data_IF_179551213614
#
_entry.id   IF_179551213614
#
_cell.length_a   1.000
_cell.length_b   1.000
_cell.length_c   1.000
_cell.angle_alpha   90.00
_cell.angle_beta   90.00
_cell.angle_gamma   90.00
#
_symmetry.space_group_name_H-M   'P 1'
#
loop_
_entity.id
_entity.type
_entity.pdbx_description
1 polymer ?
#
# COMPACT_ATOMS: atom_id res chain seq x y z
N UNK A 1 21.66 -14.43 6.52
CA UNK A 1 20.47 -13.73 6.46
C UNK A 1 20.12 -12.75 7.40
N UNK A 2 20.86 -11.72 7.97
CA UNK A 2 20.54 -10.61 8.81
C UNK A 2 19.99 -9.58 8.76
N UNK A 3 19.73 -8.91 7.41
CA UNK A 3 18.92 -8.05 6.70
C UNK A 3 17.28 -8.30 6.86
N UNK A 4 16.98 -9.38 6.41
CA UNK A 4 15.80 -9.75 6.63
C UNK A 4 14.89 -9.34 7.55
N UNK A 5 14.90 -9.26 8.86
CA UNK A 5 14.35 -8.85 9.90
C UNK A 5 13.95 -7.01 9.70
N UNK A 6 15.23 -6.38 9.46
CA UNK A 6 14.69 -4.72 9.01
C UNK A 6 13.68 -4.66 7.93
N UNK A 7 13.85 -5.57 6.68
CA UNK A 7 12.58 -5.17 5.63
C UNK A 7 11.42 -5.69 6.21
N UNK A 8 11.33 -6.51 7.08
CA UNK A 8 10.35 -7.31 7.48
C UNK A 8 9.46 -6.10 8.55
N UNK A 9 10.16 -5.71 9.28
CA UNK A 9 9.61 -5.03 10.20
C UNK A 9 9.46 -3.62 9.55
N UNK A 10 9.86 -2.98 8.71
CA UNK A 10 9.42 -1.72 8.15
C UNK A 10 8.35 -1.71 7.02
N UNK A 11 8.09 -3.06 6.24
CA UNK A 11 7.35 -3.35 5.45
C UNK A 11 5.84 -3.86 6.64
N UNK A 12 5.60 -4.28 7.73
CA UNK A 12 5.00 -4.98 8.17
C UNK A 12 4.26 -3.25 8.74
N UNK A 13 5.06 -2.76 9.20
CA UNK A 13 4.79 -1.02 9.56
C UNK A 13 4.14 -0.29 9.16
N UNK A 14 4.54 -0.45 7.35
CA UNK A 14 3.92 0.50 6.75
C UNK A 14 2.56 -0.14 6.45
N UNK A 15 2.38 -1.30 6.06
CA UNK A 15 1.12 -1.83 5.82
C UNK A 15 0.13 -1.72 6.91
N UNK A 16 0.53 -1.92 7.84
CA UNK A 16 -0.09 -1.79 9.16
C UNK A 16 -1.18 0.02 8.84
N UNK A 17 0.01 0.57 8.88
CA UNK A 17 -0.62 2.01 8.83
C UNK A 17 -1.49 2.43 7.93
N UNK A 18 -0.82 2.35 6.57
CA UNK A 18 -1.66 2.21 5.40
C UNK A 18 -3.27 1.77 5.85
N UNK A 19 -3.38 0.14 5.89
CA UNK A 19 -4.67 -0.17 6.48
C UNK A 19 -5.35 0.57 7.49
N UNK A 20 -4.82 0.47 8.32
CA UNK A 20 -5.27 0.94 9.77
C UNK A 20 -6.08 2.22 8.62
N UNK A 21 -5.58 3.23 8.51
CA UNK A 21 -5.98 4.86 7.65
C UNK A 21 -7.00 4.72 6.50
N UNK A 22 -6.51 3.70 5.44
CA UNK A 22 -7.70 3.37 4.34
C UNK A 22 -9.35 2.96 5.37
N UNK A 23 -8.79 1.87 6.30
CA UNK A 23 -10.07 1.57 6.50
C UNK A 23 -11.06 2.54 7.74
N UNK A 24 -10.20 3.31 8.18
CA UNK A 24 -10.58 4.22 9.26
C UNK A 24 -11.26 5.71 8.49
N UNK A 25 -10.44 5.68 7.12
CA UNK A 25 -11.53 6.97 6.16
C UNK A 25 -12.63 6.41 5.31
N UNK A 26 -12.97 5.65 5.17
CA UNK A 26 -13.62 4.52 4.90
C UNK A 26 -15.01 4.28 6.04
N UNK A 27 -14.60 3.92 6.74
CA UNK A 27 -15.61 3.87 7.95
C UNK A 27 -16.39 5.03 8.13
N UNK A 28 -15.54 6.15 8.29
CA UNK A 28 -15.96 7.87 8.35
C UNK A 28 -16.39 8.21 7.54
N UNK A 29 -16.73 7.94 6.40
CA UNK A 29 -17.56 7.71 4.77
C UNK A 29 -16.45 9.01 4.37
N UNK A 30 -15.16 9.41 4.64
CA UNK A 30 -14.77 10.26 3.83
C UNK A 30 -14.12 9.53 2.80
N UNK A 31 -13.78 8.94 2.50
CA UNK A 31 -12.91 8.11 1.29
C UNK A 31 -13.50 6.59 0.92
N UNK A 32 -13.28 7.12 -0.07
CA UNK A 32 -13.83 5.84 -0.96
C UNK A 32 -12.80 4.33 -1.00
N UNK A 33 -12.94 3.44 -0.45
CA UNK A 33 -11.30 2.45 -0.40
C UNK A 33 -10.75 2.24 -1.82
N UNK A 34 -11.61 2.78 -3.53
CA UNK A 34 -10.91 2.56 -4.42
C UNK A 34 -10.12 3.94 -4.72
N UNK A 35 -10.34 5.02 -3.82
CA UNK A 35 -9.30 6.12 -4.07
C UNK A 35 -8.22 6.03 -2.61
N UNK A 36 -8.50 5.18 -1.66
CA UNK A 36 -7.63 5.26 -0.76
C UNK A 36 -6.75 4.18 -1.50
N UNK A 37 -6.71 3.21 -2.39
CA UNK A 37 -5.88 2.34 -3.28
C UNK A 37 -5.18 2.67 -3.93
N UNK A 38 -5.90 4.06 -4.31
CA UNK A 38 -5.19 4.32 -5.61
C UNK A 38 -3.36 5.75 -4.92
N UNK A 39 -3.84 6.27 -3.80
CA UNK A 39 -3.20 7.16 -2.81
C UNK A 39 -2.30 5.54 -2.33
N UNK A 40 -2.54 4.88 -2.19
CA UNK A 40 -1.64 3.54 -1.54
C UNK A 40 -0.88 3.55 -2.65
N UNK A 41 -1.24 3.27 -3.96
CA UNK A 41 -0.56 2.84 -5.06
C UNK A 41 0.59 3.76 -5.13
N UNK A 42 0.58 4.87 -5.32
CA UNK A 42 1.57 6.14 -4.95
C UNK A 42 2.53 6.17 -4.23
N UNK A 43 1.78 5.75 -3.21
CA UNK A 43 2.68 5.69 -1.77
C UNK A 43 3.70 4.74 -2.04
N UNK A 44 4.01 3.63 -2.58
CA UNK A 44 4.41 2.62 -2.48
C UNK A 44 6.06 2.64 -3.47
N UNK A 45 6.60 3.63 -4.68
CA UNK A 45 6.94 4.05 -5.37
C UNK A 45 8.39 5.30 -4.22
N UNK A 46 7.40 6.21 -3.48
CA UNK A 46 7.67 6.83 -2.66
C UNK A 46 8.04 6.29 -1.66
N UNK A 47 7.72 5.51 -0.70
CA UNK A 47 8.25 4.45 -0.11
C UNK A 47 9.39 3.44 -0.35
N UNK A 48 9.05 3.16 -1.35
CA UNK A 48 10.55 2.36 -1.72
C UNK A 48 12.02 3.23 -2.10
N UNK A 49 11.70 4.55 -2.39
CA UNK A 49 12.86 5.82 -2.72
C UNK A 49 13.61 5.85 -1.61
N UNK A 50 12.31 6.30 -0.47
CA UNK A 50 13.28 6.30 0.79
C UNK A 50 13.70 5.24 1.32
N UNK A 51 12.72 3.82 1.59
CA UNK A 51 13.63 3.35 2.07
C UNK A 51 15.00 2.79 1.47
N UNK A 52 14.59 2.78 0.25
CA UNK A 52 16.13 2.05 -0.75
C UNK A 52 17.14 2.88 -0.46
N UNK A 53 17.02 4.97 0.01
CA UNK A 53 18.05 5.43 0.21
C UNK A 53 18.75 5.28 1.75
N UNK A 54 17.39 4.88 2.61
CA UNK A 54 18.00 4.18 4.11
C UNK A 54 19.04 3.06 4.19
N UNK A 55 18.66 2.42 3.32
CA UNK A 55 19.35 0.86 3.33
C UNK A 55 20.14 0.78 2.55
N UNK A 56 20.56 2.05 1.35
CA UNK A 56 21.59 2.08 0.15
C UNK A 56 22.88 2.51 1.84
N UNK A 57 22.54 3.43 2.17
CA UNK A 57 23.53 3.88 3.46
C UNK A 57 24.18 3.41 4.74
N UNK A 58 23.15 1.99 5.38
CA UNK A 58 23.10 1.16 6.27
C UNK A 58 24.34 0.20 5.15
N UNK A 59 24.08 -0.45 4.21
CA UNK A 59 24.72 -0.86 3.22
C UNK A 59 26.41 -0.54 3.11
N UNK A 60 25.96 0.61 2.48
CA UNK A 60 27.97 1.29 2.00
C UNK A 60 28.56 1.28 3.72
N UNK A 61 27.45 1.64 4.55
CA UNK A 61 28.69 1.63 5.94
C UNK A 61 29.08 0.13 6.73
N UNK A 62 27.86 -0.58 5.66
CA UNK A 62 28.58 -2.27 6.21
C UNK A 62 29.80 -2.79 5.12
N UNK A 63 30.14 -1.84 4.37
CA UNK A 63 31.06 -2.17 3.12
C UNK A 63 30.72 -3.04 1.96
N UNK A 64 28.77 -3.11 2.10
CA UNK A 64 28.62 -3.43 0.86
C UNK A 64 28.24 -2.88 -0.31
N UNK A 65 27.86 -3.13 -1.41
CA UNK A 65 27.41 -2.78 -2.68
C UNK A 65 26.48 -2.64 -2.83
N UNK A 66 25.96 -2.12 -1.98
CA UNK A 66 23.96 -1.54 -2.54
C UNK A 66 23.27 -2.58 -2.99
N UNK A 67 23.44 -3.58 -3.75
CA UNK A 67 22.23 -4.71 -4.73
C UNK A 67 21.26 -5.36 -3.92
N UNK A 68 21.48 -5.68 -2.32
CA UNK A 68 20.72 -5.82 -1.59
C UNK A 68 19.68 -4.95 -0.94
N UNK A 69 20.22 -3.73 -0.76
CA UNK A 69 19.32 -2.55 -0.28
C UNK A 69 18.31 -2.43 -1.54
N UNK A 70 18.77 -2.28 -2.52
CA UNK A 70 17.91 -1.77 -3.74
C UNK A 70 16.68 -2.79 -3.78
N UNK A 71 17.14 -4.12 -4.03
CA UNK A 71 16.30 -5.00 -4.16
C UNK A 71 15.52 -5.17 -2.92
N UNK A 72 15.92 -4.67 -1.81
CA UNK A 72 14.54 -4.77 -0.47
C UNK A 72 13.92 -3.47 -0.85
N UNK A 73 14.79 -2.67 -1.66
CA UNK A 73 13.53 -1.14 -1.25
C UNK A 73 12.35 -1.49 -2.44
N UNK A 74 13.14 -1.97 -3.54
CA UNK A 74 11.72 -2.42 -4.63
C UNK A 74 10.65 -3.45 -4.06
N UNK A 75 11.32 -4.31 -3.36
CA UNK A 75 10.46 -5.23 -3.03
C UNK A 75 8.99 -4.79 -2.29
N UNK A 76 9.60 -3.86 -1.13
CA UNK A 76 8.97 -3.30 -0.47
C UNK A 76 7.60 -2.53 -1.10
N UNK A 77 8.39 -1.78 -2.23
CA UNK A 77 7.01 -0.71 -3.12
C UNK A 77 6.28 -1.60 -3.84
N UNK A 78 6.54 -2.77 -4.09
CA UNK A 78 6.00 -3.65 -4.93
C UNK A 78 4.53 -3.65 -4.32
N UNK A 79 5.01 -4.91 -2.93
CA UNK A 79 4.20 -5.27 -2.16
C UNK A 79 3.31 -4.04 -1.78
N UNK A 80 3.61 -2.56 -1.91
CA UNK A 80 2.36 -1.65 -0.88
C UNK A 80 1.86 -1.26 -2.53
N UNK A 81 2.52 -1.28 -3.77
CA UNK A 81 1.50 -1.07 -5.08
C UNK A 81 0.37 -2.28 -4.73
N UNK A 82 0.96 -3.95 -4.84
CA UNK A 82 0.00 -4.50 -4.66
C UNK A 82 -1.30 -3.79 -4.32
N UNK A 83 -1.11 -4.20 -2.89
CA UNK A 83 -1.73 -3.63 -1.65
C UNK A 83 -3.06 -2.46 -2.18
N UNK A 84 -2.10 -1.25 -2.86
CA UNK A 84 -3.12 -0.77 -3.46
C UNK A 84 -4.24 -0.82 -4.63
N UNK A 85 -3.78 -1.78 -5.24
CA UNK A 85 -4.58 -2.60 -6.25
C UNK A 85 -5.56 -3.05 -5.44
N UNK A 86 -5.21 -3.90 -4.62
CA UNK A 86 -6.33 -4.86 -3.78
C UNK A 86 -7.18 -3.83 -3.61
N UNK A 87 -6.84 -2.81 -2.63
CA UNK A 87 -8.00 -1.35 -2.11
C UNK A 87 -8.72 -1.21 -3.78
N UNK A 88 -7.83 -0.79 -4.41
CA UNK A 88 -8.51 -0.23 -5.64
C UNK A 88 -9.46 -1.28 -6.05
N UNK A 89 -9.64 -2.52 -6.36
CA UNK A 89 -10.69 -3.49 -7.05
C UNK A 89 -11.50 -3.45 -5.97
N UNK A 90 -11.34 -3.69 -4.73
CA UNK A 90 -12.48 -4.03 -3.40
C UNK A 90 -12.96 -2.67 -3.61
N UNK A 91 -12.80 -1.98 -3.64
CA UNK A 91 -13.56 -0.25 -3.72
C UNK A 91 -14.50 -0.28 -5.22
N UNK A 92 -13.67 -0.53 -6.30
CA UNK A 92 -14.48 -0.86 -6.87
C UNK A 92 -16.03 -1.83 -7.50
N UNK A 93 -15.77 -2.89 -6.74
CA UNK A 93 -16.53 -4.34 -6.55
C UNK A 93 -17.34 -3.73 -5.46
N UNK A 94 -17.36 -3.00 -4.23
CA UNK A 94 -18.18 -2.64 -3.68
C UNK A 94 -19.05 -1.28 -4.70
N UNK A 95 -18.37 -0.21 -5.05
CA UNK A 95 -19.32 0.78 -5.56
C UNK A 95 -20.22 -0.11 -6.99
N UNK A 96 -19.58 -0.94 -7.40
CA UNK A 96 -20.86 -1.25 -8.94
C UNK A 96 -21.86 -1.75 -7.67
N UNK A 97 -21.72 -2.49 -6.96
CA UNK A 97 -22.51 -3.41 -5.81
C UNK A 97 -24.10 -2.46 -5.29
N UNK A 98 -23.39 -1.43 -4.85
CA UNK A 98 -24.28 -0.25 -4.48
C UNK A 98 -25.13 0.53 -5.57
N UNK A 99 -24.43 0.94 -6.89
CA UNK A 99 -25.23 1.42 -7.65
C UNK A 99 -25.92 0.16 -8.43
N UNK A 100 -25.99 -0.61 -7.96
CA UNK A 100 -27.34 -1.49 -9.06
C UNK A 100 -28.08 -1.84 -7.77
N UNK A 101 -27.75 -2.04 -6.47
CA UNK A 101 -28.50 -1.69 -5.54
C UNK A 101 -29.59 0.08 -5.52
N UNK A 102 -29.13 0.78 -5.65
CA UNK A 102 -30.08 1.78 -5.72
C UNK A 102 -30.55 1.39 -7.06
N UNK A 103 -30.53 1.19 -7.93
CA UNK A 103 -30.97 1.24 -9.30
C UNK A 103 -32.14 0.70 -8.96
N UNK A 104 -32.19 -0.74 -8.41
CA UNK A 104 -33.60 -2.00 -8.35
C UNK A 104 -34.46 -1.09 -7.37
N UNK A 105 -33.65 -0.35 -6.21
CA UNK A 105 -34.69 0.31 -5.37
C UNK A 105 -35.68 1.45 -5.94
N UNK A 106 -35.37 2.31 -7.06
CA UNK A 106 -36.01 3.18 -7.69
C UNK A 106 -36.97 2.55 -9.26
N UNK A 107 -36.60 1.52 -9.10
CA UNK A 107 -38.04 0.90 -10.39
C UNK A 107 -39.04 0.02 -9.24
N UNK A 108 -38.58 -0.06 -8.05
CA UNK A 108 -39.86 -0.55 -7.21
C UNK A 108 -40.63 -0.04 -6.63
N UNK A 109 -40.49 1.85 -7.22
CA UNK A 109 -41.60 2.56 -6.58
C UNK A 109 -41.93 3.19 -7.94
#
# INVERSE_FOLDING_TARGET
MSGDGLVWSVLISILIVLNLSAVLLYRKGKMPLWGSGLIIGILGPITALISGSIFLKIDHSMGGDGFGAAFSAAFIGFVIVGNGILYLVIGIVLGIKNFIKRRQVNQSR
#
